data_IF_404893262465
#
_entry.id   IF_404893262465
#
_cell.length_a   1.000
_cell.length_b   1.000
_cell.length_c   1.000
_cell.angle_alpha   90.00
_cell.angle_beta   90.00
_cell.angle_gamma   90.00
#
_symmetry.space_group_name_H-M   'P 1'
#
loop_
_entity.id
_entity.type
_entity.pdbx_description
1 polymer ?
#
# COMPACT_ATOMS: atom_id res chain seq x y z
N UNK A 1 42.26 -6.71 -16.52
CA UNK A 1 41.90 -5.06 -16.23
C UNK A 1 40.41 -4.81 -16.63
N UNK A 2 40.41 -4.76 -18.15
CA UNK A 2 38.92 -4.54 -18.56
C UNK A 2 37.82 -5.02 -18.55
N UNK A 3 38.07 -6.28 -18.19
CA UNK A 3 37.16 -7.51 -18.53
C UNK A 3 36.45 -7.37 -17.12
N UNK A 4 37.24 -7.19 -15.98
CA UNK A 4 36.51 -7.09 -14.27
C UNK A 4 36.12 -5.47 -13.92
N UNK A 5 36.65 -4.67 -15.16
CA UNK A 5 35.45 -3.04 -14.97
C UNK A 5 34.37 -3.19 -15.65
N UNK A 6 34.18 -4.23 -16.38
CA UNK A 6 32.87 -4.42 -17.33
C UNK A 6 31.98 -5.26 -16.09
N UNK A 7 32.19 -5.77 -15.95
CA UNK A 7 31.45 -7.31 -14.78
C UNK A 7 30.78 -6.44 -13.40
N UNK A 8 32.23 -5.41 -13.16
CA UNK A 8 31.93 -4.38 -11.87
C UNK A 8 30.86 -3.54 -12.13
N UNK A 9 31.18 -2.84 -13.45
CA UNK A 9 29.88 -1.80 -13.65
C UNK A 9 28.88 -2.78 -13.84
N UNK A 10 28.20 -3.74 -14.97
CA UNK A 10 27.00 -4.44 -14.68
C UNK A 10 26.42 -5.10 -14.13
N UNK A 11 27.48 -5.33 -12.53
CA UNK A 11 27.07 -5.42 -11.18
C UNK A 11 26.33 -4.46 -10.67
N UNK A 12 27.04 -3.36 -10.29
CA UNK A 12 26.36 -2.14 -10.06
C UNK A 12 25.40 -1.67 -10.34
N UNK A 13 24.57 -1.83 -11.78
CA UNK A 13 23.75 -1.55 -12.34
C UNK A 13 22.62 -2.62 -11.99
N UNK A 14 23.02 -3.74 -12.01
CA UNK A 14 21.97 -5.06 -11.81
C UNK A 14 21.73 -4.64 -10.51
N UNK A 15 22.11 -4.15 -9.10
CA UNK A 15 22.44 -3.56 -7.71
C UNK A 15 21.39 -2.74 -7.75
N UNK A 16 21.41 -1.73 -8.37
CA UNK A 16 20.70 -0.06 -8.31
C UNK A 16 19.38 -0.66 -8.69
N UNK A 17 18.87 -1.22 -10.13
CA UNK A 17 17.95 -1.74 -10.35
C UNK A 17 16.61 -2.66 -9.50
N UNK A 18 17.97 -3.40 -8.78
CA UNK A 18 17.24 -4.50 -7.63
C UNK A 18 16.49 -3.71 -6.15
N UNK A 19 17.48 -2.53 -5.66
CA UNK A 19 16.96 -1.91 -4.76
C UNK A 19 15.41 -0.90 -4.59
N UNK A 20 15.57 -0.54 -6.32
CA UNK A 20 14.10 0.16 -6.62
C UNK A 20 12.53 -0.83 -6.45
N UNK A 21 12.14 -1.63 -6.00
CA UNK A 21 11.45 -2.59 -5.59
C UNK A 21 10.51 -2.02 -4.43
N UNK A 22 9.84 -1.33 -4.64
CA UNK A 22 8.66 -0.73 -3.55
C UNK A 22 8.04 -1.92 -3.18
N UNK A 23 7.44 -2.44 -2.10
CA UNK A 23 6.69 -3.27 -1.74
C UNK A 23 5.11 -3.10 -2.01
N UNK A 24 4.93 -3.84 -2.96
CA UNK A 24 3.02 -3.25 -2.95
C UNK A 24 2.57 -4.13 -1.83
N UNK A 25 1.73 -2.77 -0.97
CA UNK A 25 0.24 -2.87 -0.21
C UNK A 25 -0.29 -4.48 -0.41
N UNK A 26 -0.27 -5.34 0.48
CA UNK A 26 -1.38 -6.92 0.60
C UNK A 26 -1.93 -7.05 1.55
N UNK A 27 -3.27 -6.77 1.07
CA UNK A 27 -4.50 -7.15 2.19
C UNK A 27 -3.90 -8.61 2.82
N UNK A 28 -4.80 -8.96 4.03
CA UNK A 28 -4.60 -10.43 4.62
C UNK A 28 -5.52 -10.63 5.08
N UNK A 29 -6.16 -11.97 4.27
CA UNK A 29 -7.51 -12.50 4.16
C UNK A 29 -7.83 -12.74 5.88
N UNK A 30 -9.25 -12.52 6.21
CA UNK A 30 -9.27 -12.52 7.67
C UNK A 30 -9.82 -10.94 8.31
N UNK A 31 -8.48 -10.74 8.10
CA UNK A 31 -8.50 -8.78 8.45
C UNK A 31 -9.57 -8.29 7.44
N UNK A 32 -10.34 -7.38 8.70
CA UNK A 32 -11.53 -6.56 8.05
C UNK A 32 -10.41 -4.94 7.86
N UNK A 33 -10.62 -4.61 6.65
CA UNK A 33 -9.91 -2.78 6.56
C UNK A 33 -11.27 -2.37 6.08
N UNK A 34 -10.75 -0.50 6.46
CA UNK A 34 -11.54 0.48 5.85
C UNK A 34 -11.00 1.14 5.25
N UNK A 35 -11.27 1.60 3.81
CA UNK A 35 -11.46 2.55 2.79
C UNK A 35 -11.43 3.77 3.24
N UNK A 36 -10.33 4.73 3.49
CA UNK A 36 -10.71 6.41 3.19
C UNK A 36 -11.92 6.63 4.36
N UNK A 37 -11.78 6.02 5.43
CA UNK A 37 -12.71 6.16 6.66
C UNK A 37 -14.38 5.97 5.70
N UNK A 38 -14.61 5.33 5.37
CA UNK A 38 -15.67 5.14 4.83
C UNK A 38 -16.31 3.64 4.43
N UNK A 39 -15.67 3.03 3.22
CA UNK A 39 -15.87 1.64 2.56
C UNK A 39 -14.99 1.09 3.67
N UNK A 40 -16.17 -0.13 3.98
CA UNK A 40 -15.52 -1.32 4.06
C UNK A 40 -15.15 -2.57 3.34
N UNK A 41 -14.21 -2.98 3.81
CA UNK A 41 -13.19 -4.09 2.65
C UNK A 41 -12.94 -5.45 3.15
N UNK A 42 -12.72 -6.25 2.78
CA UNK A 42 -12.30 -7.54 2.86
C UNK A 42 -11.68 -7.80 1.80
N UNK A 43 -10.29 -9.10 2.27
CA UNK A 43 -9.68 -9.49 1.39
C UNK A 43 -10.01 -10.92 1.29
N UNK A 44 -9.60 -11.58 -0.05
CA UNK A 44 -9.93 -12.64 -1.07
C UNK A 44 -8.84 -13.21 -0.74
N UNK A 45 -9.06 -14.94 -0.71
CA UNK A 45 -8.08 -15.60 -1.03
C UNK A 45 -6.85 -15.02 -1.83
N UNK A 46 -7.07 -14.93 -2.81
CA UNK A 46 -6.22 -14.60 -3.67
C UNK A 46 -5.46 -13.08 -3.47
N UNK A 47 -5.77 -12.65 -2.79
CA UNK A 47 -5.21 -11.39 -1.93
C UNK A 47 -5.59 -10.52 -3.16
N UNK A 48 -6.97 -10.31 -3.27
CA UNK A 48 -7.62 -8.82 -3.59
C UNK A 48 -8.58 -8.46 -2.87
N UNK A 49 -8.41 -6.80 -2.52
CA UNK A 49 -9.28 -6.22 -1.90
C UNK A 49 -10.54 -6.13 -2.77
N UNK A 50 -11.77 -6.28 -1.82
CA UNK A 50 -13.13 -6.26 -2.58
C UNK A 50 -13.65 -4.71 -1.56
N UNK A 51 -14.03 -3.84 -1.75
CA UNK A 51 -14.51 -2.77 -1.10
C UNK A 51 -15.94 -2.23 -1.64
N UNK A 52 -17.07 -1.99 -0.11
CA UNK A 52 -18.18 -1.35 -0.88
C UNK A 52 -18.43 -0.28 -1.17
N UNK A 53 -19.15 -0.02 -1.99
CA UNK A 53 -19.75 1.19 -2.39
C UNK A 53 -20.49 2.49 -1.79
N UNK A 54 -19.72 3.10 -0.32
CA UNK A 54 -20.87 3.92 0.31
C UNK A 54 -21.20 5.26 -0.37
N UNK A 55 -22.44 5.79 0.17
CA UNK A 55 -21.76 7.55 -0.55
C UNK A 55 -21.33 7.88 0.79
N UNK A 56 -19.96 8.55 0.78
CA UNK A 56 -19.00 8.50 1.43
C UNK A 56 -19.01 10.64 0.94
N UNK A 57 -18.21 11.05 2.20
CA UNK A 57 -17.91 12.38 2.51
C UNK A 57 -16.95 12.99 1.48
N UNK A 58 -17.36 13.34 0.81
CA UNK A 58 -16.41 14.26 -0.50
C UNK A 58 -15.21 14.39 0.12
N UNK A 59 -14.88 15.41 1.08
CA UNK A 59 -14.02 16.47 1.55
C UNK A 59 -13.11 15.63 2.05
N UNK A 60 -13.40 14.83 3.11
CA UNK A 60 -12.41 13.97 3.98
C UNK A 60 -12.01 12.52 3.16
N UNK A 61 -12.86 11.71 2.32
CA UNK A 61 -12.77 10.95 1.30
C UNK A 61 -11.77 11.09 0.56
N UNK A 62 -11.71 12.47 -0.48
CA UNK A 62 -10.60 12.91 -1.17
C UNK A 62 -9.32 13.24 -0.48
N UNK A 63 -9.16 13.80 1.05
CA UNK A 63 -8.02 13.95 1.36
C UNK A 63 -7.52 12.82 1.48
N UNK A 64 -8.29 11.58 1.89
CA UNK A 64 -7.44 10.59 2.45
C UNK A 64 -7.21 9.35 1.14
N UNK A 65 -7.74 10.14 0.33
CA UNK A 65 -7.35 9.17 -1.27
C UNK A 65 -6.29 9.69 -1.71
N UNK A 66 -5.73 10.88 -1.84
CA UNK A 66 -4.70 11.38 -1.52
C UNK A 66 -3.67 11.72 -1.11
N UNK A 67 -3.50 10.61 0.10
CA UNK A 67 -2.23 10.52 0.73
C UNK A 67 -0.81 10.38 -0.23
N UNK A 68 0.22 10.42 1.23
CA UNK A 68 1.56 10.32 0.20
C UNK A 68 1.52 8.46 0.52
N UNK A 69 1.48 7.96 -1.14
CA UNK A 69 2.07 6.78 -1.19
C UNK A 69 2.74 5.96 -1.03
N UNK A 70 2.58 4.84 -0.30
CA UNK A 70 4.06 3.99 0.56
C UNK A 70 4.06 4.52 1.95
N UNK A 71 3.33 5.68 2.09
CA UNK A 71 3.77 5.80 3.83
C UNK A 71 2.54 4.86 4.70
N UNK A 72 3.08 4.51 6.00
CA UNK A 72 2.33 3.59 6.79
C UNK A 72 1.83 4.80 7.88
N UNK A 73 1.01 4.40 8.83
CA UNK A 73 0.86 5.50 10.17
C UNK A 73 -0.12 4.70 10.76
N UNK A 74 0.10 4.51 12.17
CA UNK A 74 -0.93 4.12 12.98
C UNK A 74 -2.25 5.51 13.63
N UNK A 75 -3.27 4.90 13.09
CA UNK A 75 -4.68 5.46 14.19
C UNK A 75 -5.48 4.66 14.69
N UNK A 76 -5.06 4.90 16.33
CA UNK A 76 -5.69 4.54 17.36
C UNK A 76 -4.87 3.05 17.83
N UNK A 77 -5.69 1.88 17.76
CA UNK A 77 -5.16 0.42 17.34
C UNK A 77 -4.88 0.00 16.11
N UNK A 78 -5.51 1.06 14.95
CA UNK A 78 -5.47 0.22 13.46
C UNK A 78 -4.46 0.75 12.77
N UNK A 79 -3.71 -0.35 12.07
CA UNK A 79 -2.28 0.11 11.07
C UNK A 79 -3.13 0.44 9.63
N UNK A 80 -2.45 1.77 9.24
CA UNK A 80 -3.23 2.60 7.84
C UNK A 80 -1.92 2.47 7.05
N UNK A 81 -1.98 2.12 5.31
CA UNK A 81 -1.49 2.13 4.50
C UNK A 81 -2.03 3.63 3.59
N UNK A 82 -0.98 4.02 3.01
CA UNK A 82 -1.11 5.10 1.41
C UNK A 82 -1.03 3.74 0.48
N UNK A 83 -2.39 3.55 -0.56
CA UNK A 83 -2.20 2.31 -1.26
C UNK A 83 -2.44 3.54 -2.49
N UNK A 84 -1.33 2.88 -3.78
CA UNK A 84 -1.91 3.69 -4.83
C UNK A 84 -3.11 3.21 -5.23
N UNK A 85 -3.75 4.36 -5.99
CA UNK A 85 -4.99 4.73 -6.53
C UNK A 85 -6.24 4.55 -5.41
N UNK A 86 -6.04 3.90 -4.81
CA UNK A 86 -6.98 3.61 -3.70
C UNK A 86 -6.85 4.27 -2.26
N UNK A 87 -5.75 5.10 -1.96
CA UNK A 87 -5.87 5.62 -1.11
C UNK A 87 -5.55 5.43 0.52
N UNK A 88 -6.24 5.74 1.75
CA UNK A 88 -5.80 5.42 3.05
C UNK A 88 -6.93 3.95 3.24
N UNK A 89 -5.93 2.62 3.22
CA UNK A 89 -6.40 1.59 3.45
C UNK A 89 -6.07 1.64 5.17
N UNK A 90 -7.46 1.31 5.84
CA UNK A 90 -6.42 0.87 7.41
C UNK A 90 -7.31 -0.63 7.87
N UNK A 91 -6.68 -1.24 8.65
CA UNK A 91 -7.71 -1.95 9.66
C UNK A 91 -8.41 -1.45 10.31
N UNK A 92 -9.62 -2.06 10.48
CA UNK A 92 -10.59 -1.81 11.15
C UNK A 92 -11.17 -2.55 12.39
N UNK A 93 -10.12 -2.74 13.12
CA UNK A 93 -10.19 -3.06 14.30
C UNK A 93 -11.21 -2.44 15.46
N UNK A 94 -12.40 -2.98 16.17
CA UNK A 94 -12.87 -2.16 17.33
C UNK A 94 -11.97 -1.51 18.48
N UNK A 95 -11.75 -0.22 18.31
CA UNK A 95 -10.74 0.84 19.20
C UNK A 95 -12.45 1.19 19.59
#
# INVERSE_FOLDING_TARGET
>A
MKLYILIALQVLVFINLVIATEEEWKCETGVQYQENECNGCFCTETKLLGCTEKACEQTRYSQLRNCKVGTTWDKECNKCWCVKDLGSICTAKKC
#
